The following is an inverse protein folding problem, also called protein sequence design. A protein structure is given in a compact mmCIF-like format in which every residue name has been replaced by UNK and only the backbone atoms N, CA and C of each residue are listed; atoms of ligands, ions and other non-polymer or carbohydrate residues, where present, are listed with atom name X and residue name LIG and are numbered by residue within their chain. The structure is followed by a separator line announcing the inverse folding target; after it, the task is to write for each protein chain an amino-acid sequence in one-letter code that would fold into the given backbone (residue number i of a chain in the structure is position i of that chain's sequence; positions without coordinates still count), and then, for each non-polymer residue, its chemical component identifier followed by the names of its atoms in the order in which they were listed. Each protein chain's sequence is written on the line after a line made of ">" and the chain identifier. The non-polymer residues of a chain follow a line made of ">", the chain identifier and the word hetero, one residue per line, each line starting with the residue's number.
data_IF_365608576748
#
_entry.id   IF_365608576748
#
_cell.length_a   1.000
_cell.length_b   1.000
_cell.length_c   1.000
_cell.angle_alpha   90.00
_cell.angle_beta   90.00
_cell.angle_gamma   90.00
#
_symmetry.space_group_name_H-M   'P 1'
#
loop_
_entity.id
_entity.type
_entity.pdbx_description
1 polymer ?
#
# COMPACT_ATOMS: atom_id res chain seq x y z
N UNK A 1 -12.10 -24.96 21.22
CA UNK A 1 -11.92 -25.37 19.84
C UNK A 1 -11.72 -24.02 19.33
N UNK A 2 -11.38 -22.59 19.52
CA UNK A 2 -10.76 -21.51 18.92
C UNK A 2 -9.24 -21.28 19.07
N UNK A 3 -8.40 -21.71 19.66
CA UNK A 3 -6.93 -21.40 19.67
C UNK A 3 -6.36 -22.76 19.62
N UNK A 4 -6.18 -23.24 18.55
CA UNK A 4 -5.12 -24.68 18.55
C UNK A 4 -4.49 -23.88 17.07
N UNK A 5 -4.35 -22.39 16.99
CA UNK A 5 -3.25 -22.10 15.70
C UNK A 5 -3.83 -22.65 14.39
N UNK A 6 -5.21 -22.37 14.33
CA UNK A 6 -6.07 -22.59 13.51
C UNK A 6 -6.17 -21.16 12.45
N UNK A 7 -6.18 -20.45 13.73
CA UNK A 7 -6.96 -19.16 13.71
C UNK A 7 -5.84 -17.70 13.40
N UNK A 8 -5.97 -17.64 12.80
CA UNK A 8 -4.67 -15.79 12.45
C UNK A 8 -5.61 -14.63 12.13
N UNK A 9 -5.62 -13.48 13.17
CA UNK A 9 -5.70 -12.20 12.83
C UNK A 9 -5.64 -11.37 11.85
N UNK A 10 -6.30 -10.94 10.73
CA UNK A 10 -5.75 -10.10 9.60
C UNK A 10 -6.10 -8.75 10.39
N UNK A 11 -7.63 -8.69 10.47
CA UNK A 11 -8.12 -7.11 10.92
C UNK A 11 -8.30 -7.26 12.24
N UNK A 12 -8.98 -6.16 12.87
CA UNK A 12 -9.97 -6.31 14.12
C UNK A 12 -10.82 -6.94 13.39
N UNK A 13 -11.83 -8.06 14.07
CA UNK A 13 -13.09 -8.59 13.44
C UNK A 13 -12.72 -9.69 12.69
N UNK A 14 -12.11 -9.92 11.92
CA UNK A 14 -11.55 -10.28 10.45
C UNK A 14 -10.41 -11.25 10.76
N UNK A 15 -10.61 -12.94 10.23
CA UNK A 15 -9.63 -13.83 10.77
C UNK A 15 -9.42 -14.64 9.58
N UNK A 16 -8.38 -15.18 9.42
CA UNK A 16 -7.88 -16.16 8.63
C UNK A 16 -8.16 -17.60 9.14
N UNK A 17 -8.96 -18.57 8.53
CA UNK A 17 -8.93 -19.83 9.44
C UNK A 17 -7.84 -20.71 8.64
N UNK A 18 -7.01 -21.07 8.83
CA UNK A 18 -6.64 -22.27 8.29
C UNK A 18 -6.58 -23.56 8.24
N UNK A 19 -6.85 -24.30 6.74
CA UNK A 19 -7.49 -25.41 6.87
C UNK A 19 -6.23 -26.55 7.36
N UNK A 20 -6.64 -27.89 7.41
CA UNK A 20 -5.70 -29.08 8.12
C UNK A 20 -4.77 -29.15 7.60
N UNK A 21 -4.29 -28.80 5.97
CA UNK A 21 -2.87 -28.91 5.58
C UNK A 21 -1.79 -27.73 5.60
N UNK A 22 -2.37 -26.58 6.12
CA UNK A 22 -2.23 -25.26 5.88
C UNK A 22 -1.47 -25.64 7.70
N UNK A 23 -2.16 -25.81 8.35
CA UNK A 23 -1.68 -26.08 9.92
C UNK A 23 -0.14 -27.40 9.95
N UNK A 24 -0.52 -28.04 9.30
CA UNK A 24 0.23 -29.40 8.99
C UNK A 24 1.85 -29.29 8.94
N UNK A 25 1.66 -28.23 7.25
CA UNK A 25 2.67 -27.79 6.84
C UNK A 25 3.08 -26.42 7.21
N UNK A 26 2.32 -25.50 8.14
CA UNK A 26 2.70 -23.99 8.43
C UNK A 26 2.99 -23.17 6.93
N UNK A 27 2.48 -23.42 5.80
CA UNK A 27 2.36 -23.04 4.76
C UNK A 27 0.87 -22.12 4.58
N UNK A 28 0.61 -20.72 4.16
CA UNK A 28 -0.45 -20.83 4.57
C UNK A 28 -0.66 -21.02 2.88
N UNK A 29 -2.09 -20.90 2.21
CA UNK A 29 -2.66 -20.82 0.76
C UNK A 29 -2.33 -19.83 0.27
N UNK A 30 -2.71 -18.62 1.06
CA UNK A 30 -2.69 -17.06 0.78
C UNK A 30 -1.35 -16.40 0.72
N UNK A 31 -1.17 -15.58 0.26
CA UNK A 31 -0.29 -14.76 1.02
C UNK A 31 0.06 -13.74 1.93
N UNK A 32 0.70 -13.15 2.48
CA UNK A 32 0.23 -12.09 3.30
C UNK A 32 -0.53 -10.94 2.39
N UNK A 33 -0.17 -10.26 1.27
CA UNK A 33 -1.06 -9.13 0.90
C UNK A 33 -2.44 -9.60 0.18
N UNK A 34 -2.31 -10.96 0.20
CA UNK A 34 -3.94 -11.59 -0.81
C UNK A 34 -4.40 -11.56 0.54
N UNK A 35 -4.38 -12.24 2.09
CA UNK A 35 -5.22 -11.90 2.95
C UNK A 35 -5.14 -10.71 4.05
N UNK A 36 -4.44 -9.74 3.17
CA UNK A 36 -4.85 -8.67 3.84
C UNK A 36 -5.94 -7.59 2.49
N UNK A 37 -5.70 -8.18 1.49
CA UNK A 37 -6.85 -7.48 0.33
C UNK A 37 -8.42 -8.36 0.85
N UNK A 38 -8.14 -9.53 0.57
CA UNK A 38 -9.05 -9.76 1.61
C UNK A 38 -10.13 -9.45 2.58
N UNK A 39 -9.36 -9.16 3.71
CA UNK A 39 -9.60 -8.78 4.90
C UNK A 39 -10.09 -6.95 4.35
N UNK A 40 -9.44 -6.44 3.80
CA UNK A 40 -10.35 -5.20 3.86
C UNK A 40 -11.20 -5.34 2.61
N UNK A 41 -11.67 -6.04 1.89
CA UNK A 41 -13.03 -6.91 0.78
C UNK A 41 -13.93 -7.05 2.08
N UNK A 42 -13.56 -8.12 2.93
CA UNK A 42 -14.48 -8.72 4.12
C UNK A 42 -15.16 -7.29 4.65
N UNK A 43 -14.33 -6.01 4.96
CA UNK A 43 -14.58 -5.17 5.99
C UNK A 43 -15.51 -3.98 5.62
N UNK A 44 -15.44 -4.15 3.72
CA UNK A 44 -16.19 -3.00 3.09
C UNK A 44 -15.12 -1.94 2.97
N UNK A 45 -14.07 -2.48 2.70
CA UNK A 45 -13.26 -0.97 2.80
C UNK A 45 -13.11 -1.32 1.31
N UNK A 46 -13.24 -0.14 -0.20
CA UNK A 46 -13.29 -0.65 -0.99
C UNK A 46 -12.04 0.54 -1.86
N UNK A 47 -12.00 1.67 -0.93
CA UNK A 47 -11.15 2.49 -1.52
C UNK A 47 -9.52 2.15 -0.50
N UNK A 48 -8.51 1.44 -1.51
CA UNK A 48 -7.62 1.23 -0.89
C UNK A 48 -6.55 0.60 -1.90
N UNK A 49 -5.55 0.96 -1.96
CA UNK A 49 -3.98 0.62 -2.40
C UNK A 49 -2.63 0.27 -2.03
N UNK A 50 -2.05 -0.78 -2.55
CA UNK A 50 -0.46 -0.76 -1.85
C UNK A 50 0.31 0.84 -2.37
N UNK A 51 0.61 1.46 -1.53
CA UNK A 51 1.14 2.66 -2.05
C UNK A 51 2.76 3.06 -1.12
N UNK A 52 3.18 4.30 -1.63
CA UNK A 52 4.54 3.98 -1.08
C UNK A 52 5.77 3.66 -1.17
N UNK A 53 6.71 2.78 -0.69
CA UNK A 53 7.24 2.24 -0.69
C UNK A 53 7.12 0.77 -1.14
N UNK A 54 5.85 0.38 -0.35
CA UNK A 54 5.71 -0.90 -1.09
C UNK A 54 4.68 -0.72 -2.54
N UNK A 55 4.17 0.51 -2.86
CA UNK A 55 3.92 0.62 -4.41
C UNK A 55 5.48 0.91 -5.35
N UNK A 56 6.73 1.06 -4.80
CA UNK A 56 7.86 0.58 -5.66
C UNK A 56 8.37 -0.61 -5.40
N UNK A 57 8.03 -1.38 -4.52
CA UNK A 57 8.08 -2.91 -4.46
C UNK A 57 7.58 -3.48 -5.51
N UNK A 58 5.73 -3.02 -5.75
CA UNK A 58 5.04 -3.74 -6.58
C UNK A 58 5.41 -3.25 -8.35
N UNK A 59 5.80 -2.46 -8.13
CA UNK A 59 6.25 -1.77 -9.62
C UNK A 59 7.81 -1.96 -10.09
N UNK A 60 8.36 -3.26 -8.94
CA UNK A 60 9.62 -3.45 -9.37
C UNK A 60 11.20 -2.65 -9.26
N UNK A 61 10.86 -1.56 -9.10
CA UNK A 61 11.84 -0.57 -9.16
C UNK A 61 12.38 -0.21 -7.84
N UNK A 62 12.34 -0.49 -7.34
CA UNK A 62 13.30 -0.72 -6.04
C UNK A 62 14.00 -1.78 -5.08
N UNK A 63 14.78 -1.95 -4.98
CA UNK A 63 15.75 -2.75 -4.10
C UNK A 63 16.03 -2.84 -2.98
N UNK A 64 15.36 -1.85 -1.90
CA UNK A 64 15.09 -1.50 -1.03
C UNK A 64 14.42 -2.37 -0.11
N UNK A 65 14.86 -3.49 1.04
CA UNK A 65 14.32 -4.76 1.86
C UNK A 65 13.41 -3.81 3.02
N UNK A 66 12.32 -3.88 2.82
CA UNK A 66 11.37 -2.87 3.77
C UNK A 66 10.54 -3.89 4.95
N UNK A 67 11.23 -3.78 5.65
CA UNK A 67 10.13 -4.74 7.73
C UNK A 67 8.88 -3.93 7.39
N UNK A 68 8.01 -3.27 6.86
CA UNK A 68 6.60 -3.36 6.77
C UNK A 68 6.28 -2.55 5.57
N UNK A 69 5.22 -2.98 4.90
CA UNK A 69 4.40 -2.81 3.88
C UNK A 69 3.24 -1.86 4.10
N UNK A 70 2.86 -0.77 3.29
CA UNK A 70 2.05 0.57 3.46
C UNK A 70 0.91 0.36 2.79
N UNK A 71 -0.26 0.46 2.98
CA UNK A 71 -1.84 0.50 2.59
C UNK A 71 -2.44 2.07 2.90
N UNK A 72 -2.66 2.56 1.68
CA UNK A 72 -3.58 4.05 1.54
C UNK A 72 -4.69 3.84 1.61
N UNK A 73 -5.57 4.05 2.60
CA UNK A 73 -7.34 3.68 2.57
C UNK A 73 -7.71 5.22 2.46
N UNK A 74 -9.38 5.18 2.65
CA UNK A 74 -9.94 6.20 2.85
C UNK A 74 -10.79 6.03 4.36
N UNK A 75 -10.83 4.81 4.73
CA UNK A 75 -11.35 4.39 6.01
C UNK A 75 -11.24 5.16 7.83
N UNK A 76 -9.49 4.01 7.53
CA UNK A 76 -8.98 4.30 9.01
C UNK A 76 -7.33 4.37 8.72
N UNK A 77 -7.14 4.66 9.81
CA UNK A 77 -5.46 5.58 10.52
C UNK A 77 -5.22 4.32 11.04
N UNK A 78 -4.41 3.47 11.02
CA UNK A 78 -3.76 2.11 12.20
C UNK A 78 -2.26 2.28 12.71
N UNK A 79 -1.97 1.81 13.97
CA UNK A 79 -0.94 1.95 14.50
C UNK A 79 -0.32 0.03 13.32
N UNK A 80 0.92 0.21 12.88
CA UNK A 80 1.32 -0.68 12.25
C UNK A 80 1.25 -2.40 13.15
N UNK A 81 0.74 -3.25 12.13
CA UNK A 81 0.16 -4.88 12.74
C UNK A 81 0.93 -5.93 11.99
N UNK A 82 1.62 -6.40 12.76
CA UNK A 82 2.31 -7.64 12.31
C UNK A 82 1.75 -8.69 11.63
N UNK A 83 1.27 -9.54 10.45
CA UNK A 83 0.24 -10.50 10.31
C UNK A 83 0.82 -11.36 8.88
N UNK A 84 0.84 -12.53 9.08
CA UNK A 84 1.45 -13.80 8.35
C UNK A 84 2.88 -13.08 8.22
N UNK A 85 3.40 -12.79 8.88
CA UNK A 85 5.43 -12.59 9.04
C UNK A 85 5.58 -11.06 8.40
N UNK A 86 4.35 -10.04 8.06
CA UNK A 86 4.84 -9.16 7.49
C UNK A 86 3.57 -7.76 8.16
N UNK A 87 4.64 -6.96 8.40
CA UNK A 87 4.01 -5.51 9.26
C UNK A 87 3.34 -4.60 8.13
N UNK A 88 2.12 -4.42 8.70
CA UNK A 88 1.19 -3.41 7.70
C UNK A 88 0.52 -2.23 8.30
N UNK A 89 1.29 -0.93 7.70
CA UNK A 89 0.75 0.26 8.36
C UNK A 89 -0.71 0.76 6.98
N UNK A 90 -1.77 1.74 8.16
CA UNK A 90 -2.83 1.69 7.35
C UNK A 90 -2.58 3.25 7.55
N UNK A 91 -2.39 3.95 6.33
CA UNK A 91 -2.13 5.32 6.20
C UNK A 91 -3.44 5.81 5.48
N UNK A 92 -4.38 6.39 6.24
CA UNK A 92 -5.56 7.34 6.13
C UNK A 92 -4.95 8.83 5.32
N UNK A 93 -6.05 8.55 3.71
CA UNK A 93 -5.80 9.56 2.47
C UNK A 93 -7.32 10.32 2.17
N UNK A 94 -7.02 11.35 1.71
CA UNK A 94 -8.24 11.56 1.05
C UNK A 94 -8.90 10.85 0.08
N UNK A 95 -10.38 10.78 0.17
CA UNK A 95 -10.81 10.23 -0.93
C UNK A 95 -10.59 10.51 -2.04
N UNK A 96 -10.26 11.46 -2.79
CA UNK A 96 -10.23 12.04 -3.97
C UNK A 96 -9.07 11.44 -4.56
N UNK A 97 -7.89 10.95 -4.00
CA UNK A 97 -6.71 10.75 -4.34
C UNK A 97 -6.80 9.01 -4.96
N UNK A 98 -8.46 8.09 -4.72
CA UNK A 98 -8.73 7.18 -5.51
C UNK A 98 -8.96 7.04 -6.15
N UNK A 99 -8.60 8.45 -7.13
CA UNK A 99 -9.63 8.11 -8.83
C UNK A 99 -8.47 7.84 -9.98
N UNK A 100 -7.04 8.41 -9.22
CA UNK A 100 -6.33 8.15 -10.73
C UNK A 100 -5.03 7.30 -10.31
N UNK A 101 -4.17 6.89 -11.06
CA UNK A 101 -2.95 5.96 -10.95
C UNK A 101 -2.97 5.26 -9.93
N UNK A 102 -3.99 3.94 -10.00
CA UNK A 102 -3.83 3.34 -9.18
C UNK A 102 -4.30 1.89 -10.45
N UNK A 103 -3.34 0.38 -10.31
CA UNK A 103 -2.85 -0.43 -10.85
C UNK A 103 -3.73 -1.43 -10.04
N UNK A 104 -3.83 -2.43 -10.94
CA UNK A 104 -4.67 -3.92 -10.52
C UNK A 104 -4.22 -4.96 -10.74
N UNK A 105 -3.78 -6.00 -10.23
CA UNK A 105 -3.46 -7.20 -10.65
C UNK A 105 -4.13 -8.59 -9.76
N UNK A 106 -4.94 -9.88 -10.75
CA UNK A 106 -5.34 -10.69 -9.97
C UNK A 106 -4.09 -11.52 -9.83
N UNK A 107 -4.23 -11.94 -8.45
CA UNK A 107 -3.07 -13.12 -8.43
C UNK A 107 -3.48 -14.59 -8.71
N UNK A 108 -2.44 -15.50 -8.73
CA UNK A 108 -3.04 -17.16 -8.80
C UNK A 108 -4.04 -17.40 -8.30
N UNK A 109 -4.17 -17.07 -6.78
CA UNK A 109 -5.57 -17.41 -6.08
C UNK A 109 -6.71 -16.40 -6.51
N UNK A 110 -6.83 -15.63 -7.71
CA UNK A 110 -7.65 -14.73 -8.15
C UNK A 110 -8.82 -13.87 -7.46
N UNK A 111 -7.41 -13.15 -6.86
CA UNK A 111 -7.44 -12.38 -5.50
C UNK A 111 -7.26 -10.65 -6.08
N UNK A 112 -7.93 -10.00 -6.04
CA UNK A 112 -7.49 -8.66 -6.90
C UNK A 112 -6.51 -7.84 -5.73
N UNK A 113 -5.60 -7.62 -6.29
CA UNK A 113 -4.24 -6.59 -5.61
C UNK A 113 -4.51 -5.38 -5.93
N UNK A 114 -4.53 -3.99 -5.56
CA UNK A 114 -4.50 -2.86 -5.58
C UNK A 114 -3.11 -1.87 -5.25
N UNK A 115 -2.79 -1.35 -6.52
CA UNK A 115 -1.32 -0.55 -6.26
C UNK A 115 -1.11 0.51 -6.44
N UNK A 116 -0.16 1.70 -6.38
CA UNK A 116 0.02 2.90 -7.08
C UNK A 116 0.88 2.78 -8.31
N UNK A 117 0.49 3.54 -9.09
CA UNK A 117 1.44 3.59 -10.29
C UNK A 117 2.80 4.50 -10.04
N UNK A 118 3.78 4.62 -10.56
CA UNK A 118 5.19 5.52 -10.11
C UNK A 118 4.76 6.48 -9.80
N UNK A 119 4.06 7.41 -10.59
CA UNK A 119 3.82 9.03 -10.19
C UNK A 119 2.70 9.61 -9.35
N UNK A 120 1.82 8.78 -9.02
CA UNK A 120 1.24 8.32 -7.73
C UNK A 120 1.49 8.21 -6.70
N UNK A 121 2.76 6.95 -6.73
CA UNK A 121 3.35 6.78 -5.58
C UNK A 121 4.71 7.89 -5.29
N UNK A 122 4.94 8.73 -6.10
CA UNK A 122 6.33 9.66 -6.04
C UNK A 122 5.39 10.41 -5.34
N UNK A 123 4.20 11.05 -6.06
CA UNK A 123 3.28 12.20 -5.38
C UNK A 123 2.72 12.01 -4.16
N UNK A 124 2.21 10.61 -3.74
CA UNK A 124 1.55 10.15 -2.12
C UNK A 124 3.24 9.78 -1.37
N UNK A 125 4.43 9.49 -1.56
CA UNK A 125 5.22 9.98 -0.61
C UNK A 125 5.59 11.52 -0.23
N UNK A 126 5.33 12.14 -1.59
CA UNK A 126 6.24 13.73 -1.09
C UNK A 126 4.60 14.28 -0.17
N UNK A 127 3.59 13.90 -0.65
CA UNK A 127 2.22 14.55 0.28
C UNK A 127 2.62 14.14 1.09
N UNK A 128 2.86 12.96 2.34
CA UNK A 128 2.90 12.44 3.22
C UNK A 128 4.36 13.21 3.97
N UNK A 129 5.37 12.97 3.40
CA UNK A 129 6.11 13.55 3.78
C UNK A 129 6.08 15.33 4.36
N UNK A 130 5.57 15.60 3.34
CA UNK A 130 5.26 17.20 3.66
C UNK A 130 4.16 17.41 4.79
N UNK A 131 3.28 17.03 5.06
CA UNK A 131 2.54 16.49 5.82
C UNK A 131 3.10 16.12 7.37
N UNK A 132 4.02 15.40 7.08
CA UNK A 132 5.13 14.75 8.55
C UNK A 132 6.29 16.21 9.11
N UNK A 133 5.98 16.69 8.31
CA UNK A 133 7.20 18.46 8.30
C UNK A 133 8.49 18.28 7.66
N UNK A 134 8.63 17.21 6.94
CA UNK A 134 9.69 17.20 5.98
C UNK A 134 10.30 18.84 5.53
N UNK A 135 11.09 18.91 5.17
CA UNK A 135 11.32 20.18 4.65
C UNK A 135 11.27 19.60 2.72
N UNK A 136 11.18 21.27 1.97
CA UNK A 136 10.91 20.49 0.68
C UNK A 136 12.22 19.91 -0.02
N UNK A 137 13.71 20.09 0.35
CA UNK A 137 14.36 19.27 -0.63
C UNK A 137 14.65 17.98 -0.03
N UNK A 138 14.27 17.60 0.75
CA UNK A 138 13.91 16.66 1.29
C UNK A 138 12.72 15.40 0.55
N UNK A 139 11.74 16.11 0.32
CA UNK A 139 10.41 16.14 -0.16
C UNK A 139 10.63 15.59 -1.81
N UNK A 140 11.74 16.54 -2.24
CA UNK A 140 11.82 16.16 -3.74
C UNK A 140 12.83 15.26 -3.99
N UNK A 141 13.39 14.96 -3.45
CA UNK A 141 14.61 13.72 -3.92
C UNK A 141 13.90 12.45 -4.20
N UNK A 142 12.59 12.20 -4.06
CA UNK A 142 12.15 11.37 -4.49
C UNK A 142 11.56 11.30 -6.32
N UNK A 143 11.75 12.52 -6.61
CA UNK A 143 11.54 12.79 -7.84
C UNK A 143 12.58 12.58 -8.69
N UNK A 144 13.64 13.36 -8.01
CA UNK A 144 14.96 13.27 -9.08
C UNK A 144 15.56 11.57 -9.00
N UNK A 145 15.63 10.73 -8.00
CA UNK A 145 15.38 9.51 -8.11
C UNK A 145 14.98 8.98 -8.93
N UNK A 146 13.61 9.13 -9.49
CA UNK A 146 12.57 8.07 -10.20
C UNK A 146 12.78 8.90 -11.49
N UNK A 147 13.28 10.04 -11.87
CA UNK A 147 12.86 11.45 -12.69
C UNK A 147 12.80 9.80 -14.25
N UNK A 148 14.08 9.15 -14.45
CA UNK A 148 13.93 8.43 -15.94
C UNK A 148 12.91 7.41 -15.82
N UNK A 149 11.90 7.16 -14.86
CA UNK A 149 11.00 6.61 -14.75
C UNK A 149 9.51 6.82 -14.91
N UNK A 150 9.83 8.02 -15.00
CA UNK A 150 8.02 8.86 -14.49
C UNK A 150 7.85 9.29 -15.93
N UNK A 151 6.51 9.46 -16.74
CA UNK A 151 5.93 10.45 -17.47
C UNK A 151 5.72 11.56 -16.94
N UNK A 152 6.88 12.46 -17.35
CA UNK A 152 6.38 13.56 -16.39
C UNK A 152 5.07 14.52 -17.07
N UNK A 153 4.62 14.37 -18.01
CA UNK A 153 3.17 14.71 -18.15
C UNK A 153 1.83 14.49 -17.43
N UNK A 154 2.07 13.03 -17.09
CA UNK A 154 1.15 12.33 -16.18
C UNK A 154 1.87 12.83 -14.61
N UNK A 155 2.47 12.85 -14.36
CA UNK A 155 3.09 13.56 -12.96
C UNK A 155 2.60 15.10 -12.92
N UNK A 156 2.36 15.71 -13.56
CA UNK A 156 1.80 16.99 -14.28
C UNK A 156 0.61 17.04 -13.52
N UNK A 157 -0.58 15.91 -14.77
CA UNK A 157 -1.76 15.71 -14.38
C UNK A 157 -2.24 15.33 -13.01
N UNK A 158 -1.41 14.06 -12.68
CA UNK A 158 -1.81 13.80 -11.21
C UNK A 158 -1.70 14.72 -10.15
N UNK A 159 -0.40 15.73 -9.89
CA UNK A 159 0.11 16.77 -9.14
C UNK A 159 -1.31 17.71 -8.99
N UNK A 160 -2.20 17.56 -10.26
CA UNK A 160 -3.46 18.75 -9.62
C UNK A 160 -4.17 18.15 -8.82
N UNK A 161 -4.13 16.80 -7.95
CA UNK A 161 -4.77 16.76 -7.22
C UNK A 161 -4.59 16.97 -5.58
N UNK A 162 -3.10 17.15 -5.90
CA UNK A 162 -2.08 17.29 -4.18
C UNK A 162 -2.00 18.93 -4.03
N UNK A 163 -1.72 19.29 -2.98
CA UNK A 163 -1.37 20.63 -2.30
C UNK A 163 -0.71 21.33 -3.30
N UNK A 164 -0.61 22.83 -3.45
CA UNK A 164 0.29 23.38 -4.33
C UNK A 164 1.49 23.05 -3.76
N UNK A 165 2.02 22.76 -2.16
CA UNK A 165 3.29 22.64 -1.85
C UNK A 165 3.85 21.08 -2.04
N UNK A 166 2.91 20.28 -2.63
CA UNK A 166 3.25 18.78 -3.63
C UNK A 166 3.86 19.74 -5.06
N UNK A 167 2.80 20.26 -5.54
CA UNK A 167 2.81 20.57 -6.90
C UNK A 167 4.07 21.45 -7.44
N UNK A 168 4.90 22.28 -6.57
CA UNK A 168 6.11 22.90 -6.03
C UNK A 168 7.43 21.82 -6.32
N UNK A 169 6.86 20.49 -6.02
CA UNK A 169 8.12 20.00 -5.80
C UNK A 169 8.58 18.78 -7.24
N UNK A 170 7.80 18.97 -8.29
CA UNK A 170 8.00 17.95 -9.43
C UNK A 170 8.79 18.72 -10.44
N UNK A 171 9.74 17.68 -10.98
CA UNK A 171 11.30 18.00 -11.75
C UNK A 171 10.52 18.07 -13.14
#
# INVERSE_FOLDING_TARGET
>A
MLNKGFIKPILRGIFYVKDFNEKKIGVLKYSPDELVAKGLETKGIKNWYFGLRTGLKFLNVTHEYFTREWILNDAMKRVPRAFAGVTYEFVKIKPLLFRFGIKTKKTKNGILIKYSDIEKTLLDIAYLDKKNGKSDTAAKKIFIEYEDRTNKKLLKEYSKNYPKSVQKLIV
#
